data_IF_178750690244
#
_entry.id   IF_178750690244
#
_cell.length_a   1.000
_cell.length_b   1.000
_cell.length_c   1.000
_cell.angle_alpha   90.00
_cell.angle_beta   90.00
_cell.angle_gamma   90.00
#
_symmetry.space_group_name_H-M   'P 1'
#
loop_
_entity.id
_entity.type
_entity.pdbx_description
1 polymer ?
#
# COMPACT_ATOMS: atom_id res chain seq x y z
N UNK A 1 -6.14 16.81 0.19
CA UNK A 1 -4.37 15.79 -0.76
C UNK A 1 -4.50 14.81 0.32
N UNK A 2 -4.63 13.97 -0.84
CA UNK A 2 -3.94 12.41 -0.13
C UNK A 2 -2.46 12.40 0.28
N UNK A 3 -2.25 11.95 1.50
CA UNK A 3 -0.69 12.02 1.68
C UNK A 3 -0.51 11.71 2.79
N UNK A 4 -0.04 10.54 2.89
CA UNK A 4 1.30 9.96 4.28
C UNK A 4 0.82 8.14 3.68
N UNK A 5 2.40 7.83 2.99
CA UNK A 5 2.26 6.77 3.05
C UNK A 5 2.70 6.32 4.44
N UNK A 6 2.29 5.45 5.03
CA UNK A 6 3.26 4.58 5.69
C UNK A 6 3.49 3.02 5.71
N UNK A 7 4.80 2.58 5.58
CA UNK A 7 5.23 1.11 5.60
C UNK A 7 5.41 0.61 6.99
N UNK A 8 4.74 -0.45 7.03
CA UNK A 8 5.44 -1.50 8.30
C UNK A 8 5.33 -2.95 7.58
N UNK A 9 6.66 -3.19 7.19
CA UNK A 9 6.82 -4.51 6.90
C UNK A 9 7.70 -5.62 8.24
N UNK A 10 6.51 -5.81 8.61
CA UNK A 10 7.26 -7.00 9.93
C UNK A 10 7.52 -8.06 9.48
N UNK A 11 8.32 -9.29 9.76
CA UNK A 11 7.71 -10.66 9.63
C UNK A 11 9.16 -12.03 9.31
N UNK A 12 9.44 -12.69 9.87
CA UNK A 12 10.18 -13.93 9.35
C UNK A 12 9.43 -14.08 8.21
N UNK A 13 9.97 -14.61 6.95
CA UNK A 13 9.98 -14.88 5.46
C UNK A 13 9.23 -16.23 5.65
N UNK A 14 8.18 -16.88 5.62
CA UNK A 14 8.23 -18.19 5.59
C UNK A 14 7.31 -18.07 3.98
N UNK A 15 6.40 -17.44 3.30
CA UNK A 15 5.67 -17.42 2.02
C UNK A 15 4.16 -17.72 2.14
N UNK A 16 3.92 -17.96 3.68
CA UNK A 16 2.68 -18.09 4.27
C UNK A 16 1.38 -16.99 3.99
N UNK A 17 0.15 -17.14 3.23
CA UNK A 17 -0.53 -15.91 3.42
C UNK A 17 -0.46 -15.04 4.54
N UNK A 18 -0.60 -15.93 5.94
CA UNK A 18 -0.43 -14.96 7.12
C UNK A 18 1.28 -14.17 7.04
N UNK A 19 2.36 -14.45 6.83
CA UNK A 19 3.31 -13.69 6.88
C UNK A 19 3.44 -12.86 5.56
N UNK A 20 2.62 -12.64 4.21
CA UNK A 20 2.21 -12.23 3.43
C UNK A 20 1.01 -11.09 3.94
N UNK A 21 0.36 -10.76 4.85
CA UNK A 21 -0.53 -10.16 5.42
C UNK A 21 0.01 -9.50 6.58
N UNK A 22 1.10 -9.89 6.63
CA UNK A 22 2.08 -8.93 7.85
C UNK A 22 2.88 -7.55 7.42
N UNK A 23 3.04 -8.23 5.90
CA UNK A 23 4.04 -7.08 5.08
C UNK A 23 2.52 -6.54 4.36
N UNK A 24 2.11 -4.99 5.28
CA UNK A 24 1.64 -3.80 4.40
C UNK A 24 1.88 -2.45 4.70
N UNK A 25 1.26 -1.91 3.47
CA UNK A 25 1.61 -0.23 3.48
C UNK A 25 0.52 0.62 3.83
N UNK A 26 0.25 1.59 4.75
CA UNK A 26 -1.12 1.96 5.00
C UNK A 26 -1.40 3.58 3.72
N UNK A 27 -2.41 3.73 3.32
CA UNK A 27 -2.81 4.92 2.46
C UNK A 27 -3.60 5.94 3.47
N UNK A 28 -3.24 7.15 3.77
CA UNK A 28 -4.23 8.20 4.46
C UNK A 28 -4.33 9.46 3.91
N UNK A 29 -5.98 9.16 3.89
CA UNK A 29 -6.65 10.41 3.28
C UNK A 29 -6.21 11.39 4.97
N UNK A 30 -5.34 13.23 4.46
CA UNK A 30 -5.30 13.73 5.73
C UNK A 30 -6.62 14.89 5.57
N UNK A 31 -7.07 14.39 4.29
CA UNK A 31 -8.10 15.96 3.82
C UNK A 31 -9.68 15.21 4.40
N UNK A 32 -10.60 16.32 4.45
CA UNK A 32 -12.05 16.08 5.02
C UNK A 32 -12.85 15.42 3.91
N UNK A 33 -12.61 15.34 2.52
CA UNK A 33 -13.58 15.47 1.89
C UNK A 33 -12.83 14.06 0.94
N UNK A 34 -13.90 13.33 0.74
CA UNK A 34 -13.67 11.89 0.16
C UNK A 34 -12.85 12.04 -0.98
N UNK A 35 -11.83 10.99 -1.41
CA UNK A 35 -11.13 10.73 -2.60
C UNK A 35 -11.39 9.56 -3.08
N UNK A 36 -11.57 9.75 -4.70
CA UNK A 36 -11.60 8.26 -5.19
C UNK A 36 -10.92 7.85 -5.73
N UNK A 37 -9.84 6.87 -5.59
CA UNK A 37 -8.87 6.25 -5.72
C UNK A 37 -8.60 5.06 -6.87
N UNK A 38 -10.05 4.83 -7.57
CA UNK A 38 -10.24 4.13 -8.79
C UNK A 38 -9.10 4.13 -9.66
N UNK A 39 -8.23 3.06 -10.04
CA UNK A 39 -7.18 3.72 -10.92
C UNK A 39 -5.92 4.40 -10.72
N UNK A 40 -5.89 4.41 -9.39
CA UNK A 40 -4.68 4.96 -8.84
C UNK A 40 -3.42 3.83 -8.52
N UNK A 41 -2.34 3.64 -8.47
CA UNK A 41 -1.48 2.55 -8.04
C UNK A 41 -0.37 2.99 -7.68
N UNK A 42 -0.43 2.15 -6.44
CA UNK A 42 1.06 2.29 -5.52
C UNK A 42 1.89 0.46 -5.53
N UNK A 43 3.26 1.52 -6.06
CA UNK A 43 4.36 0.67 -6.54
C UNK A 43 5.28 0.89 -6.12
N UNK A 44 6.00 -0.75 -5.69
CA UNK A 44 7.41 -0.53 -5.11
C UNK A 44 9.03 -0.61 -5.96
N UNK A 45 9.54 0.20 -5.48
CA UNK A 45 10.86 0.74 -6.52
C UNK A 45 11.93 -0.50 -6.79
N UNK A 46 11.75 -1.58 -5.40
CA UNK A 46 12.81 -2.39 -5.50
C UNK A 46 12.09 -4.01 -6.15
N UNK A 47 11.00 -4.21 -5.87
CA UNK A 47 10.31 -5.15 -6.60
C UNK A 47 9.65 -4.97 -7.68
N UNK A 48 8.81 -3.75 -7.86
CA UNK A 48 8.50 -3.79 -9.04
C UNK A 48 6.75 -4.33 -8.97
N UNK A 49 6.31 -4.61 -7.36
CA UNK A 49 5.21 -4.74 -7.33
C UNK A 49 4.13 -3.56 -7.04
N UNK A 50 3.02 -3.94 -7.78
CA UNK A 50 2.26 -2.60 -8.19
C UNK A 50 0.57 -3.05 -7.70
N UNK A 51 -0.39 -2.40 -6.70
CA UNK A 51 -1.37 -2.66 -6.60
C UNK A 51 -2.18 -1.39 -7.37
N UNK A 52 -3.34 -1.91 -7.31
CA UNK A 52 -4.27 -1.11 -8.46
C UNK A 52 -5.95 -0.63 -7.37
N UNK A 53 -5.92 0.44 -7.07
CA UNK A 53 -7.33 0.57 -6.53
C UNK A 53 -8.71 0.88 -7.06
N UNK A 54 -9.46 0.37 -6.31
CA UNK A 54 -11.24 0.43 -6.61
C UNK A 54 -11.82 0.25 -5.44
N UNK A 55 -11.32 1.77 -5.03
CA UNK A 55 -11.94 2.20 -3.77
C UNK A 55 -12.21 3.86 -4.03
N UNK A 56 -13.04 4.18 -2.87
CA UNK A 56 -13.24 6.04 -2.47
C UNK A 56 -12.73 6.02 -0.93
N UNK A 57 -11.73 6.98 -0.80
CA UNK A 57 -11.28 6.78 0.75
C UNK A 57 -11.79 8.19 1.73
N UNK A 58 -12.68 7.46 2.23
CA UNK A 58 -13.10 8.65 3.06
C UNK A 58 -12.23 9.84 4.14
N UNK A 59 -12.86 11.14 4.01
CA UNK A 59 -12.21 11.88 4.55
C UNK A 59 -11.31 11.82 6.43
N UNK A 60 -10.22 11.95 6.52
CA UNK A 60 -9.55 11.47 8.01
C UNK A 60 -9.10 10.08 7.65
N UNK A 61 -9.42 9.42 6.69
CA UNK A 61 -9.41 7.72 6.78
C UNK A 61 -8.06 7.26 6.38
N UNK A 62 -8.27 5.73 6.52
CA UNK A 62 -6.92 5.19 5.74
C UNK A 62 -7.34 3.65 5.45
N UNK A 63 -6.39 3.70 4.02
CA UNK A 63 -6.56 1.60 3.99
C UNK A 63 -4.98 1.16 4.34
N UNK A 64 -5.44 -0.30 4.36
CA UNK A 64 -4.23 -0.71 4.57
C UNK A 64 -4.07 -1.84 3.25
N UNK A 65 -3.17 -1.77 2.62
CA UNK A 65 -2.63 -2.50 1.45
C UNK A 65 -1.97 -3.85 1.87
N UNK A 66 -2.76 -4.69 2.12
CA UNK A 66 -1.59 -6.30 2.51
C UNK A 66 -1.31 -6.46 1.03
N UNK A 67 0.24 -7.42 1.37
CA UNK A 67 0.67 -8.24 -0.31
C UNK A 67 0.39 -9.38 -0.09
N UNK A 68 -0.15 -10.38 0.64
CA UNK A 68 -1.29 -11.25 0.38
C UNK A 68 -2.61 -11.56 0.13
N UNK A 69 -3.21 -12.71 0.35
CA UNK A 69 -4.75 -12.61 0.01
C UNK A 69 -5.51 -12.59 1.02
N UNK A 70 -6.77 -11.56 0.59
CA UNK A 70 -7.47 -11.37 2.09
C UNK A 70 -9.16 -11.15 1.06
N UNK A 71 -10.04 -10.98 2.06
CA UNK A 71 -11.17 -10.18 1.63
C UNK A 71 -10.69 -8.74 1.58
N UNK A 72 -11.29 -7.60 0.60
CA UNK A 72 -11.36 -6.59 0.86
C UNK A 72 -12.12 -5.94 1.73
N UNK A 73 -11.90 -4.98 2.13
CA UNK A 73 -12.83 -3.92 3.01
C UNK A 73 -12.88 -2.59 3.17
N UNK A 74 -13.49 -1.48 3.86
CA UNK A 74 -13.03 -0.08 3.75
C UNK A 74 -11.49 0.03 3.96
N UNK A 75 -11.18 -0.53 5.21
CA UNK A 75 -9.71 -0.49 5.91
C UNK A 75 -8.58 -1.31 5.60
N UNK A 76 -8.81 -2.61 4.80
CA UNK A 76 -8.01 -3.69 4.41
C UNK A 76 -8.10 -3.94 2.63
N UNK A 77 -7.48 -3.67 2.25
CA UNK A 77 -6.75 -4.56 1.00
C UNK A 77 -5.87 -5.12 0.50
N UNK A 78 -6.05 -6.32 -0.29
CA UNK A 78 -5.30 -7.25 -0.83
C UNK A 78 -4.74 -7.11 -2.02
N UNK A 79 -3.21 -7.35 -2.13
CA UNK A 79 -2.65 -7.45 -3.33
C UNK A 79 -2.55 -8.49 -4.21
N UNK A 80 -3.03 -9.80 -3.36
CA UNK A 80 -3.68 -10.87 -4.32
C UNK A 80 -2.29 -11.95 -4.18
N UNK A 81 -0.93 -11.15 -3.98
CA UNK A 81 0.17 -11.88 -4.45
C UNK A 81 0.60 -13.36 -3.40
N UNK A 82 1.48 -13.95 -4.17
CA UNK A 82 2.13 -14.94 -3.27
C UNK A 82 3.63 -14.93 -3.33
N UNK A 83 4.20 -13.84 -3.29
CA UNK A 83 5.31 -13.16 -3.23
C UNK A 83 5.50 -12.17 -2.42
N UNK A 84 6.61 -11.76 -1.69
CA UNK A 84 6.71 -10.23 -0.83
C UNK A 84 6.51 -9.03 -2.03
N UNK A 85 5.98 -7.96 -1.92
CA UNK A 85 5.84 -6.60 -2.40
C UNK A 85 7.00 -5.75 -1.97
N UNK A 86 7.31 -5.44 -0.74
CA UNK A 86 8.17 -4.82 -0.51
C UNK A 86 9.31 -5.27 0.74
N UNK A 87 10.36 -4.71 0.21
CA UNK A 87 12.00 -5.16 0.41
C UNK A 87 11.85 -4.43 2.35
N UNK A 88 11.99 -5.54 2.96
CA UNK A 88 11.97 -5.43 4.45
C UNK A 88 13.55 -4.78 5.18
N UNK A 89 14.69 -4.89 4.33
CA UNK A 89 15.78 -4.14 4.42
C UNK A 89 15.74 -2.08 3.88
N UNK A 90 15.03 -2.07 2.18
CA UNK A 90 14.90 -0.64 1.94
C UNK A 90 14.20 -0.91 1.23
N UNK A 91 13.07 -0.18 1.22
CA UNK A 91 12.23 0.33 -0.10
C UNK A 91 11.94 1.49 -0.60
N UNK A 92 11.01 2.19 -1.60
CA UNK A 92 10.34 3.18 -1.69
C UNK A 92 8.88 2.67 -2.50
N UNK A 93 7.53 2.67 -1.52
CA UNK A 93 6.55 3.12 -1.90
C UNK A 93 6.07 4.41 -2.72
N UNK A 94 5.70 3.88 -3.44
CA UNK A 94 4.99 5.37 -4.50
C UNK A 94 3.54 5.35 -5.02
N UNK A 95 3.06 6.19 -4.31
CA UNK A 95 1.47 6.09 -4.58
C UNK A 95 1.46 7.54 -6.30
N UNK A 96 0.57 6.48 -7.31
CA UNK A 96 0.31 7.32 -8.34
C UNK A 96 -1.39 7.93 -8.72
N UNK A 97 -1.98 8.78 -8.77
CA UNK A 97 -3.37 8.65 -9.43
C UNK A 97 -3.21 8.47 -10.58
N UNK A 98 -4.53 8.26 -10.86
CA UNK A 98 -5.04 7.74 -12.30
C UNK A 98 -4.56 8.39 -13.63
N UNK A 99 -4.07 9.60 -13.52
CA UNK A 99 -3.29 10.40 -14.46
C UNK A 99 -1.91 9.78 -14.59
N UNK A 100 -1.18 8.89 -13.73
CA UNK A 100 0.39 8.56 -13.53
C UNK A 100 0.91 9.61 -12.53
N UNK A 101 0.52 10.79 -12.17
CA UNK A 101 1.29 11.96 -11.52
C UNK A 101 2.04 11.13 -10.05
N UNK A 102 3.08 11.50 -9.69
CA UNK A 102 3.15 11.13 -8.00
C UNK A 102 2.34 12.05 -7.02
N UNK A 103 1.06 11.42 -6.61
CA UNK A 103 1.07 12.10 -5.23
C UNK A 103 1.84 11.90 -3.79
N UNK A 104 2.53 10.80 -3.87
CA UNK A 104 3.12 10.63 -2.70
C UNK A 104 4.30 9.75 -2.65
N UNK A 105 5.30 9.96 -1.66
CA UNK A 105 6.60 8.86 -2.30
C UNK A 105 6.96 7.95 -0.61
N UNK A 106 7.31 6.97 -0.23
CA UNK A 106 7.48 6.73 1.45
C UNK A 106 8.85 6.02 0.87
N UNK A 107 10.23 5.87 1.64
CA UNK A 107 11.24 5.31 1.60
C UNK A 107 11.34 5.12 2.83
N UNK A 108 11.55 3.68 3.03
CA UNK A 108 12.08 3.07 4.46
C UNK A 108 13.90 2.49 4.44
N UNK A 109 14.20 2.41 5.62
CA UNK A 109 15.34 1.55 5.73
C UNK A 109 15.83 1.18 7.08
N UNK A 110 15.75 -0.24 6.78
CA UNK A 110 16.27 -0.26 8.49
C UNK A 110 17.43 -0.42 8.46
N UNK A 111 18.37 0.66 9.43
CA UNK A 111 19.68 0.45 10.31
C UNK A 111 19.83 -0.53 10.71
#
# INVERSE_FOLDING_TARGET
MLGAIQADSPGRDDGSNRSLNAEWVTVKNPGRHAVNLTGWTLTSQRTHATYRFHLRLGGYQQVRVHTGRGHDTMHDVYQNRRTYAWDNHRDTATLRNDHRLVVDTKHWNHR
#
